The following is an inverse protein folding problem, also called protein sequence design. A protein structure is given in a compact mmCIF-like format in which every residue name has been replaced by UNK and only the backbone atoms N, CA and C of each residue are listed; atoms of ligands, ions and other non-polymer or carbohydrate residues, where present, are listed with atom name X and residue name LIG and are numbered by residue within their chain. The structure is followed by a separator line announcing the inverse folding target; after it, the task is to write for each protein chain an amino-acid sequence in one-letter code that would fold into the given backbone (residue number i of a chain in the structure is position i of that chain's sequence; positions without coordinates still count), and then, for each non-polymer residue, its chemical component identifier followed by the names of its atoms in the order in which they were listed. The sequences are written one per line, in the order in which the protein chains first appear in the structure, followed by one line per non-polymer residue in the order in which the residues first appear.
data_IF_020585840904
#
_entry.id   IF_020585840904
#
_cell.length_a   1.000
_cell.length_b   1.000
_cell.length_c   1.000
_cell.angle_alpha   90.00
_cell.angle_beta   90.00
_cell.angle_gamma   90.00
#
_symmetry.space_group_name_H-M   'P 1'
#
loop_
_entity.id
_entity.type
_entity.pdbx_description
1 polymer ?
#
# COMPACT_ATOMS: atom_id res chain seq x y z
N UNK A 1 -0.74 -1.17 -83.76
CA UNK A 1 -2.03 -1.67 -83.47
C UNK A 1 -2.05 -1.91 -82.00
N UNK A 2 -2.41 -0.99 -81.29
CA UNK A 2 -4.19 -0.61 -81.64
C UNK A 2 -4.97 -1.89 -81.22
N UNK A 3 -5.27 -2.01 -79.76
CA UNK A 3 -6.91 -2.10 -79.10
C UNK A 3 -7.29 -1.97 -78.20
N UNK A 4 -7.95 -0.63 -77.67
CA UNK A 4 -8.54 -0.05 -76.70
C UNK A 4 -9.40 -0.70 -75.90
N UNK A 5 -9.18 -0.27 -74.27
CA UNK A 5 -10.19 0.62 -73.77
C UNK A 5 -11.58 0.23 -73.44
N UNK A 6 -12.23 -0.15 -72.27
CA UNK A 6 -12.38 0.61 -70.94
C UNK A 6 -12.92 0.47 -69.93
N UNK A 7 -12.57 1.09 -68.69
CA UNK A 7 -13.22 1.56 -67.57
C UNK A 7 -14.36 1.63 -67.11
N UNK A 8 -13.99 1.21 -65.78
CA UNK A 8 -15.67 1.15 -65.02
C UNK A 8 -15.26 1.48 -63.28
N UNK A 9 -15.32 2.60 -62.62
CA UNK A 9 -14.83 2.77 -61.83
C UNK A 9 -15.73 2.57 -60.86
N UNK A 10 -15.14 2.65 -59.33
CA UNK A 10 -15.93 2.97 -58.34
C UNK A 10 -15.38 2.86 -56.77
N UNK A 11 -15.38 3.77 -56.01
CA UNK A 11 -14.89 4.03 -54.73
C UNK A 11 -15.57 3.44 -53.73
N UNK A 12 -15.83 2.89 -53.40
CA UNK A 12 -15.92 3.04 -51.29
C UNK A 12 -14.82 2.16 -50.53
N UNK A 13 -14.36 3.31 -49.63
CA UNK A 13 -14.69 3.33 -48.11
C UNK A 13 -14.29 2.50 -47.28
N UNK A 14 -13.56 2.89 -46.51
CA UNK A 14 -13.35 2.63 -44.87
C UNK A 14 -14.50 1.90 -44.32
N UNK A 15 -14.30 0.77 -43.55
CA UNK A 15 -14.66 0.42 -42.25
C UNK A 15 -14.30 -0.56 -41.40
N UNK A 16 -12.84 0.05 -40.71
CA UNK A 16 -12.84 -0.64 -39.25
C UNK A 16 -13.71 -0.83 -38.51
N UNK A 17 -14.09 -2.22 -38.48
CA UNK A 17 -14.89 -2.17 -37.51
C UNK A 17 -14.54 -2.34 -36.07
N UNK A 18 -14.65 -0.83 -35.46
CA UNK A 18 -14.45 -0.38 -33.88
C UNK A 18 -14.94 -1.53 -32.85
N UNK A 19 -14.35 -2.35 -32.67
CA UNK A 19 -15.23 -3.49 -31.69
C UNK A 19 -14.67 -2.54 -30.31
N UNK A 20 -16.21 -1.88 -30.24
CA UNK A 20 -16.83 -1.67 -28.96
C UNK A 20 -16.61 -2.41 -27.42
N UNK A 21 -14.94 -2.56 -27.29
CA UNK A 21 -14.87 -3.26 -25.62
C UNK A 21 -15.20 -2.07 -24.84
N UNK A 22 -16.50 -2.41 -24.40
CA UNK A 22 -17.29 -2.15 -23.38
C UNK A 22 -16.52 -2.74 -22.04
N UNK A 23 -15.70 -1.54 -21.57
CA UNK A 23 -15.02 -1.08 -20.47
C UNK A 23 -16.22 -0.77 -19.25
N UNK A 24 -16.61 -2.06 -18.98
CA UNK A 24 -17.15 -2.08 -17.58
C UNK A 24 -15.90 -1.36 -16.29
N UNK A 25 -16.51 -0.14 -16.09
CA UNK A 25 -15.63 0.37 -14.89
C UNK A 25 -15.52 -0.64 -14.04
N UNK A 26 -14.45 -1.19 -13.33
CA UNK A 26 -14.26 -1.73 -12.29
C UNK A 26 -14.17 -0.70 -11.32
N UNK A 27 -15.54 -1.26 -10.35
CA UNK A 27 -15.81 0.05 -9.69
C UNK A 27 -13.99 -0.32 -8.26
N UNK A 28 -13.61 0.46 -7.48
CA UNK A 28 -12.19 0.57 -6.74
C UNK A 28 -12.39 -0.75 -6.10
N UNK A 29 -11.26 -2.01 -6.50
CA UNK A 29 -10.95 -3.33 -5.74
C UNK A 29 -10.63 -2.46 -4.33
N UNK A 30 -11.84 -2.73 -3.42
CA UNK A 30 -11.91 -2.32 -2.10
C UNK A 30 -11.11 -3.72 -1.74
N UNK A 31 -9.54 -4.04 -1.23
CA UNK A 31 -9.32 -4.67 -0.57
C UNK A 31 -9.68 -5.00 0.85
N UNK A 32 -10.24 -6.38 1.19
CA UNK A 32 -10.73 -7.02 1.92
C UNK A 32 -9.49 -6.78 3.00
N UNK A 33 -9.92 -6.08 3.76
CA UNK A 33 -9.15 -5.42 5.62
C UNK A 33 -9.03 -6.77 6.38
N UNK A 34 -9.89 -7.58 6.33
CA UNK A 34 -9.65 -8.33 7.36
C UNK A 34 -8.29 -9.44 6.63
N UNK A 35 -8.41 -10.13 5.24
CA UNK A 35 -8.35 -10.92 4.70
C UNK A 35 -6.49 -10.51 4.50
N UNK A 36 -6.32 -8.94 4.31
CA UNK A 36 -4.85 -8.81 4.29
C UNK A 36 -4.47 -9.15 5.87
N UNK A 37 -4.87 -8.50 6.74
CA UNK A 37 -4.24 -9.14 8.09
C UNK A 37 -4.23 -9.93 8.77
N UNK A 38 -5.40 -11.42 8.27
CA UNK A 38 -4.92 -12.19 8.56
C UNK A 38 -4.02 -12.96 7.79
N UNK A 39 -3.69 -12.48 6.10
CA UNK A 39 -2.46 -13.33 5.51
C UNK A 39 -1.07 -12.57 6.39
N UNK A 40 -1.63 -11.26 6.87
CA UNK A 40 0.09 -10.90 7.21
C UNK A 40 0.31 -11.43 8.42
N UNK A 41 -0.57 -11.67 9.56
CA UNK A 41 -0.54 -12.57 10.72
C UNK A 41 0.30 -13.86 10.30
N UNK A 42 -0.44 -14.78 9.29
CA UNK A 42 -0.69 -16.04 8.80
C UNK A 42 1.43 -15.91 8.26
N UNK A 43 1.70 -15.67 7.49
CA UNK A 43 3.30 -15.27 7.08
C UNK A 43 4.11 -14.53 8.20
N UNK A 44 3.58 -13.59 9.12
CA UNK A 44 4.77 -13.60 10.12
C UNK A 44 4.81 -14.66 11.25
N UNK A 45 4.17 -15.15 11.33
CA UNK A 45 4.01 -16.53 12.32
C UNK A 45 4.57 -17.91 11.28
N UNK A 46 4.64 -18.05 10.64
CA UNK A 46 5.36 -19.28 9.79
C UNK A 46 6.59 -18.86 9.69
N UNK A 47 6.84 -17.81 9.49
CA UNK A 47 8.76 -17.05 8.87
C UNK A 47 9.24 -17.21 10.86
N UNK A 48 8.52 -16.66 11.87
CA UNK A 48 8.80 -16.51 12.98
C UNK A 48 9.07 -17.80 13.70
N UNK A 49 8.44 -18.68 13.45
CA UNK A 49 8.41 -20.40 13.81
C UNK A 49 9.72 -20.87 13.17
N UNK A 50 10.03 -20.86 11.80
CA UNK A 50 10.97 -21.66 11.05
C UNK A 50 12.05 -20.70 12.00
N UNK A 51 12.53 -19.43 12.24
CA UNK A 51 13.53 -19.12 11.99
C UNK A 51 14.04 -18.91 13.83
N UNK A 52 13.05 -19.35 14.73
CA UNK A 52 13.32 -19.62 15.95
C UNK A 52 14.12 -20.81 16.79
N UNK A 53 14.36 -22.03 15.67
CA UNK A 53 15.36 -22.62 15.93
C UNK A 53 16.35 -23.00 16.18
N UNK A 54 17.11 -21.45 15.60
CA UNK A 54 18.14 -21.14 15.24
C UNK A 54 19.69 -21.91 15.52
N UNK A 55 20.44 -21.89 14.55
CA UNK A 55 22.14 -22.41 14.32
C UNK A 55 22.47 -21.20 14.73
N UNK A 56 23.86 -21.52 15.50
CA UNK A 56 24.84 -20.24 16.05
C UNK A 56 25.64 -19.41 14.99
N UNK A 57 26.25 -18.54 15.07
CA UNK A 57 26.46 -17.64 14.61
C UNK A 57 26.15 -16.53 13.75
N UNK A 58 26.54 -15.42 13.02
CA UNK A 58 26.19 -14.33 12.37
C UNK A 58 24.58 -14.56 11.39
N UNK A 59 24.69 -15.59 11.35
CA UNK A 59 23.41 -16.31 10.23
C UNK A 59 22.27 -16.56 11.54
N UNK A 60 23.11 -16.72 12.63
CA UNK A 60 21.95 -16.73 13.61
C UNK A 60 21.29 -15.72 14.42
N UNK A 61 22.50 -14.74 14.43
CA UNK A 61 21.82 -13.18 14.82
C UNK A 61 20.92 -12.39 13.84
N UNK A 62 20.82 -13.01 12.30
CA UNK A 62 20.30 -12.30 11.23
C UNK A 62 18.94 -12.93 11.29
N UNK A 63 18.59 -14.44 11.46
CA UNK A 63 17.59 -15.13 11.82
C UNK A 63 17.03 -14.81 12.95
N UNK A 64 17.44 -14.16 13.83
CA UNK A 64 16.80 -13.78 15.84
C UNK A 64 16.52 -12.31 14.97
N UNK A 65 17.00 -11.38 14.45
CA UNK A 65 16.73 -10.22 13.99
C UNK A 65 15.32 -10.40 13.26
N UNK A 66 15.48 -11.03 11.85
CA UNK A 66 13.66 -11.35 11.37
C UNK A 66 12.61 -12.14 12.22
N UNK A 67 13.61 -13.12 13.05
CA UNK A 67 11.65 -13.69 13.55
C UNK A 67 11.51 -12.19 14.91
N UNK A 68 12.31 -11.29 15.60
CA UNK A 68 12.18 -10.33 16.55
C UNK A 68 10.92 -9.11 15.71
N UNK A 69 12.06 -9.08 14.19
CA UNK A 69 10.77 -7.71 13.60
C UNK A 69 9.15 -8.41 13.28
N UNK A 70 9.23 -9.84 12.89
CA UNK A 70 8.04 -10.46 12.62
C UNK A 70 7.00 -10.51 14.00
N UNK A 71 7.39 -10.50 14.97
CA UNK A 71 6.23 -10.39 16.02
C UNK A 71 6.20 -8.79 16.23
N UNK A 72 7.10 -8.00 16.05
CA UNK A 72 6.84 -6.74 16.04
C UNK A 72 5.84 -5.68 15.06
N UNK A 73 6.09 -6.23 13.62
CA UNK A 73 4.88 -6.54 12.77
C UNK A 73 3.21 -7.04 13.03
N UNK A 74 3.96 -8.16 13.62
CA UNK A 74 2.44 -8.56 14.13
C UNK A 74 1.70 -7.30 15.27
N UNK A 75 2.41 -6.88 16.00
CA UNK A 75 2.11 -6.06 17.30
C UNK A 75 1.44 -4.75 16.33
N UNK A 76 2.15 -4.20 15.58
CA UNK A 76 1.80 -3.37 14.71
C UNK A 76 1.02 -3.45 14.26
N UNK A 77 0.57 -4.22 13.35
CA UNK A 77 -0.91 -4.96 12.66
C UNK A 77 -2.31 -5.24 13.51
N UNK A 78 -2.18 -5.90 14.89
CA UNK A 78 -2.85 -5.58 16.02
C UNK A 78 -3.48 -4.72 15.95
N UNK A 79 -2.86 -3.40 16.32
CA UNK A 79 -2.88 -2.24 16.50
C UNK A 79 -3.61 -1.55 15.55
N UNK A 80 -3.09 -1.49 14.87
CA UNK A 80 -3.67 -0.81 12.86
C UNK A 80 -4.90 -1.93 12.78
N UNK A 81 -5.16 -2.58 12.91
CA UNK A 81 -6.80 -3.26 12.27
C UNK A 81 -8.35 -2.47 12.87
N UNK A 82 -8.14 -2.08 13.98
CA UNK A 82 -9.43 -1.74 14.39
C UNK A 82 -9.08 -0.40 13.77
N UNK A 83 -8.14 0.16 13.87
CA UNK A 83 -7.95 2.26 13.21
C UNK A 83 -8.37 2.16 11.53
N UNK A 84 -7.38 1.31 11.23
CA UNK A 84 -7.81 1.52 9.78
C UNK A 84 -9.52 1.07 9.75
N UNK A 85 -10.22 0.01 10.37
CA UNK A 85 -11.55 -0.44 10.10
C UNK A 85 -12.39 1.04 10.53
N UNK A 86 -12.26 1.82 11.88
CA UNK A 86 -12.88 3.15 11.87
C UNK A 86 -13.11 3.65 10.83
N UNK A 87 -11.51 4.30 9.87
CA UNK A 87 -11.36 5.16 9.34
C UNK A 87 -12.07 4.88 7.66
N UNK A 88 -12.12 3.54 7.25
CA UNK A 88 -12.92 3.02 6.62
C UNK A 88 -14.14 3.53 6.21
N UNK A 89 -14.86 3.16 7.96
CA UNK A 89 -16.00 3.77 8.10
C UNK A 89 -16.77 5.26 7.77
N UNK A 90 -16.00 6.28 7.67
CA UNK A 90 -15.96 7.39 8.27
C UNK A 90 -15.36 8.55 7.03
N UNK A 91 -14.65 7.82 6.42
CA UNK A 91 -13.38 9.10 5.63
C UNK A 91 -14.00 9.36 4.45
N UNK A 92 -15.31 8.81 4.43
CA UNK A 92 -15.78 9.17 2.82
C UNK A 92 -16.89 10.56 3.35
N UNK A 93 -17.11 11.01 4.18
CA UNK A 93 -17.69 11.95 4.94
C UNK A 93 -16.64 13.37 4.48
N UNK A 94 -15.59 13.24 4.20
CA UNK A 94 -14.20 13.91 4.51
C UNK A 94 -14.08 14.08 2.01
N UNK A 95 -14.97 12.99 1.90
CA UNK A 95 -14.70 13.73 0.17
C UNK A 95 -15.33 14.90 -0.50
N UNK A 96 -14.69 15.69 -0.82
CA UNK A 96 -15.18 17.02 -1.72
C UNK A 96 -16.31 16.97 -2.63
N UNK A 97 -15.98 15.86 -3.15
CA UNK A 97 -17.06 15.12 -4.24
C UNK A 97 -17.16 13.91 -4.14
N UNK A 98 -18.36 13.41 -3.69
CA UNK A 98 -18.88 11.70 -3.74
C UNK A 98 -18.40 11.22 -4.97
N UNK A 99 -18.36 11.83 -6.15
CA UNK A 99 -17.75 11.23 -7.83
C UNK A 99 -16.43 11.34 -7.64
N UNK A 100 -15.79 12.01 -6.74
CA UNK A 100 -14.34 11.86 -7.28
C UNK A 100 -13.44 11.98 -5.69
N UNK A 101 -13.85 10.96 -5.37
CA UNK A 101 -13.11 10.66 -4.09
C UNK A 101 -11.51 10.57 -3.21
N UNK A 102 -11.83 11.67 -3.43
CA UNK A 102 -9.97 12.12 -2.92
C UNK A 102 -10.11 12.89 -1.68
N UNK A 103 -9.56 12.08 -0.52
CA UNK A 103 -8.99 13.27 0.50
C UNK A 103 -7.67 12.18 1.34
N UNK A 104 -7.28 13.26 2.20
CA UNK A 104 -5.81 12.65 3.15
C UNK A 104 -6.36 11.19 3.84
N UNK A 105 -6.92 10.94 4.35
CA UNK A 105 -7.61 9.71 4.93
C UNK A 105 -7.51 8.36 4.01
N UNK A 106 -8.26 8.55 3.02
CA UNK A 106 -8.04 7.51 2.12
C UNK A 106 -6.65 7.22 1.69
N UNK A 107 -5.81 8.11 0.90
CA UNK A 107 -4.88 8.31 0.92
C UNK A 107 -3.79 7.10 1.98
N UNK A 108 -4.02 7.92 3.43
CA UNK A 108 -3.09 7.50 4.35
C UNK A 108 -3.76 5.74 4.70
N UNK A 109 -4.67 5.82 4.33
CA UNK A 109 -5.44 4.07 4.50
C UNK A 109 -5.15 3.21 3.44
N UNK A 110 -4.68 4.10 2.04
CA UNK A 110 -4.84 3.45 1.06
C UNK A 110 -2.59 2.83 1.30
N UNK A 111 -2.09 4.50 1.55
CA UNK A 111 -0.40 3.79 1.70
C UNK A 111 -0.50 2.73 2.59
N UNK A 112 -0.86 2.63 4.10
CA UNK A 112 -1.06 1.57 5.09
C UNK A 112 -1.32 0.16 4.40
N UNK A 113 -1.97 0.03 4.07
CA UNK A 113 -2.55 -1.14 3.29
C UNK A 113 -1.42 -1.54 2.10
N UNK A 114 -1.12 -0.32 0.93
CA UNK A 114 0.31 -1.05 0.82
C UNK A 114 1.72 -1.59 1.18
N UNK A 115 1.57 -0.66 2.22
CA UNK A 115 2.96 -0.99 3.64
C UNK A 115 2.48 -2.62 3.74
N UNK A 116 1.68 -2.64 3.95
CA UNK A 116 1.11 -4.36 4.80
C UNK A 116 0.68 -5.85 3.72
N UNK A 117 0.90 -4.98 2.42
CA UNK A 117 0.64 -6.50 1.26
C UNK A 117 1.93 -6.38 1.04
N UNK A 118 3.28 -5.10 1.14
CA UNK A 118 4.40 -5.52 0.17
C UNK A 118 5.49 -6.38 1.59
N UNK A 119 5.22 -6.24 2.31
CA UNK A 119 5.63 -7.16 3.50
C UNK A 119 4.79 -8.50 3.75
N UNK A 120 3.47 -8.81 3.45
CA UNK A 120 3.12 -10.22 2.72
C UNK A 120 3.82 -10.40 1.94
N UNK A 121 3.92 -9.87 1.00
CA UNK A 121 5.09 -10.20 -0.42
C UNK A 121 6.27 -10.50 -0.14
N UNK A 122 6.86 -9.59 0.63
CA UNK A 122 8.29 -10.34 1.33
C UNK A 122 8.17 -11.49 1.83
N UNK A 123 7.31 -11.37 3.19
CA UNK A 123 7.13 -12.81 3.88
C UNK A 123 7.40 -13.99 3.24
N UNK A 124 6.45 -14.03 2.28
CA UNK A 124 5.70 -15.13 1.21
C UNK A 124 7.41 -15.11 0.42
N UNK A 125 8.03 -14.33 0.13
CA UNK A 125 9.22 -14.63 -0.90
C UNK A 125 10.54 -15.22 0.21
N UNK A 126 10.14 -15.04 1.62
CA UNK A 126 11.28 -15.25 2.54
C UNK A 126 10.84 -16.59 2.40
N UNK A 127 9.31 -17.17 3.19
CA UNK A 127 8.83 -18.49 3.50
C UNK A 127 9.44 -19.76 1.72
N UNK A 128 9.37 -18.94 0.70
CA UNK A 128 9.75 -20.14 -0.28
C UNK A 128 11.19 -20.12 -0.80
N UNK A 129 12.19 -19.12 -0.04
CA UNK A 129 13.52 -19.27 -0.30
C UNK A 129 14.06 -19.54 0.71
N UNK A 130 13.64 -19.54 2.18
CA UNK A 130 14.18 -19.94 2.87
C UNK A 130 15.35 -20.77 3.31
N UNK A 131 14.77 -21.99 1.96
CA UNK A 131 15.47 -23.45 2.32
C UNK A 131 16.79 -23.14 1.35
N UNK A 132 16.79 -22.12 0.32
CA UNK A 132 17.63 -22.23 -0.68
C UNK A 132 18.98 -21.65 -0.43
N UNK A 133 20.38 -22.62 -0.69
CA UNK A 133 21.40 -22.25 -0.74
C UNK A 133 21.95 -20.43 -1.10
N UNK A 134 21.05 -20.15 -1.82
CA UNK A 134 21.57 -18.43 -2.17
C UNK A 134 20.62 -17.79 -1.47
N UNK A 135 20.18 -18.35 0.05
CA UNK A 135 19.08 -17.19 0.35
C UNK A 135 19.98 -16.56 1.59
N UNK A 136 20.05 -14.93 1.16
CA UNK A 136 20.56 -14.40 2.32
C UNK A 136 20.00 -13.83 3.42
N UNK A 137 19.86 -14.36 4.80
CA UNK A 137 19.09 -14.48 5.75
C UNK A 137 19.10 -12.96 6.07
N UNK A 138 20.47 -12.19 6.50
CA UNK A 138 20.70 -11.28 7.04
C UNK A 138 20.25 -10.20 5.68
N UNK A 139 19.94 -10.14 4.48
CA UNK A 139 19.50 -9.18 4.06
C UNK A 139 18.04 -8.75 3.58
N UNK A 140 17.17 -10.14 3.65
CA UNK A 140 15.94 -10.44 3.59
C UNK A 140 15.81 -9.77 5.39
N UNK A 141 15.92 -9.83 6.42
CA UNK A 141 15.92 -9.65 7.86
C UNK A 141 15.95 -7.51 7.51
N UNK A 142 16.96 -7.38 6.92
CA UNK A 142 17.21 -6.15 6.34
C UNK A 142 16.06 -5.39 5.48
N UNK A 143 15.28 -5.78 5.08
CA UNK A 143 14.40 -5.49 4.68
C UNK A 143 13.38 -5.63 5.09
N UNK A 144 12.95 -6.76 6.01
CA UNK A 144 11.56 -6.97 7.18
C UNK A 144 11.28 -5.72 7.76
N UNK A 145 13.39 -4.98 8.39
CA UNK A 145 13.40 -4.53 9.33
C UNK A 145 12.90 -2.71 8.65
N UNK A 146 12.88 -2.47 7.57
CA UNK A 146 12.90 -1.51 6.98
C UNK A 146 11.22 -1.01 6.84
N UNK A 147 10.60 -2.15 6.32
CA UNK A 147 9.14 -2.15 6.44
C UNK A 147 8.70 -1.92 7.82
N UNK A 148 8.99 -2.91 8.43
CA UNK A 148 8.48 -2.87 9.79
C UNK A 148 8.74 -1.26 10.70
N UNK A 149 9.81 -0.80 10.51
CA UNK A 149 9.81 0.77 10.74
C UNK A 149 9.24 1.87 9.89
N UNK A 150 8.57 1.09 8.38
CA UNK A 150 7.88 2.26 7.90
C UNK A 150 6.16 2.10 8.09
N UNK A 151 6.04 0.65 8.54
CA UNK A 151 4.67 0.64 9.52
C UNK A 151 4.22 1.33 10.26
N UNK A 152 5.66 1.39 11.39
CA UNK A 152 5.82 2.53 12.61
C UNK A 152 5.19 3.71 12.74
N UNK A 153 6.08 4.28 11.35
CA UNK A 153 5.84 5.62 11.25
C UNK A 153 4.27 5.65 10.54
N UNK A 154 3.52 4.83 9.59
CA UNK A 154 2.27 5.29 9.18
C UNK A 154 1.76 4.94 10.38
N UNK A 155 1.71 3.65 11.64
CA UNK A 155 1.14 3.67 12.89
C UNK A 155 0.86 5.17 13.60
N UNK A 156 1.68 6.23 13.82
CA UNK A 156 1.65 7.57 14.18
C UNK A 156 1.26 8.67 13.65
N UNK A 157 1.27 8.14 11.99
CA UNK A 157 0.56 8.89 11.01
C UNK A 157 -1.02 9.13 11.18
N UNK A 158 -1.41 7.84 11.56
CA UNK A 158 -2.61 7.27 11.52
C UNK A 158 -3.12 7.64 13.42
N UNK A 159 -2.52 7.64 14.19
CA UNK A 159 -2.86 7.90 15.38
C UNK A 159 -3.13 9.72 15.21
N UNK A 160 -2.18 10.64 14.57
CA UNK A 160 -2.24 12.03 14.53
C UNK A 160 -3.67 11.99 13.47
N UNK A 161 -3.76 11.75 12.91
CA UNK A 161 -5.14 11.65 11.38
C UNK A 161 -6.15 11.53 12.33
N UNK A 162 -6.71 10.17 13.57
CA UNK A 162 -7.31 9.69 14.47
C UNK A 162 -7.62 10.68 15.59
N UNK A 163 -6.43 11.62 15.94
CA UNK A 163 -7.01 12.70 16.84
C UNK A 163 -8.08 13.91 16.43
N UNK A 164 -7.07 14.12 14.92
CA UNK A 164 -8.08 15.25 13.60
C UNK A 164 -8.87 14.94 13.71
N UNK A 165 -9.36 13.47 13.38
CA UNK A 165 -10.97 12.79 12.99
C UNK A 165 -11.53 13.92 14.52
N UNK A 166 -11.12 13.59 15.36
CA UNK A 166 -12.04 13.63 16.84
C UNK A 166 -12.11 14.80 17.02
N UNK A 167 -11.19 15.60 16.69
CA UNK A 167 -11.38 17.07 17.11
C UNK A 167 -11.68 18.54 16.71
N UNK A 168 -12.34 17.68 15.48
CA UNK A 168 -13.31 18.43 13.97
C UNK A 168 -14.57 17.53 14.28
N UNK A 169 -15.57 18.80 14.30
CA UNK A 169 -17.05 18.39 13.61
C UNK A 169 -17.25 17.75 12.57
N UNK A 170 -18.03 16.49 12.70
CA UNK A 170 -18.36 15.82 11.29
C UNK A 170 -18.10 16.54 9.95
N UNK A 171 -17.57 16.37 9.11
CA UNK A 171 -17.47 16.91 7.87
C UNK A 171 -16.45 18.21 7.65
N UNK A 172 -16.22 18.34 8.99
CA UNK A 172 -14.48 19.49 8.50
C UNK A 172 -14.10 19.01 8.80
N UNK A 173 -13.12 19.54 7.48
CA UNK A 173 -11.27 19.29 7.70
C UNK A 173 -10.86 20.08 8.17
N UNK A 174 -10.97 21.31 8.02
CA UNK A 174 -10.12 22.42 9.09
C UNK A 174 -11.12 22.57 10.07
N UNK A 175 -10.47 22.88 10.94
CA UNK A 175 -10.43 23.15 12.66
C UNK A 175 -10.72 24.45 12.49
N UNK A 176 -12.20 24.56 13.31
CA UNK A 176 -13.19 25.55 13.22
C UNK A 176 -12.51 26.77 14.26
N UNK A 177 -11.15 26.82 14.94
CA UNK A 177 -10.44 27.80 16.05
C UNK A 177 -9.90 28.94 14.79
N UNK A 178 -9.55 30.14 15.04
CA UNK A 178 -8.61 30.95 14.47
C UNK A 178 -7.06 30.37 14.61
N UNK A 179 -6.67 29.55 15.74
CA UNK A 179 -5.54 29.14 16.26
C UNK A 179 -4.97 27.66 15.26
N UNK A 180 -5.70 27.24 14.53
CA UNK A 180 -5.53 26.06 13.47
C UNK A 180 -5.01 24.99 14.18
N UNK A 181 -3.74 24.13 13.52
CA UNK A 181 -3.58 22.91 14.19
C UNK A 181 -2.70 23.49 15.52
N UNK A 182 -2.63 22.77 16.83
CA UNK A 182 -2.22 22.64 17.57
C UNK A 182 -0.72 22.70 17.80
N UNK A 183 -0.17 23.47 18.42
CA UNK A 183 1.38 23.19 18.46
C UNK A 183 2.45 22.15 18.31
N UNK A 184 1.39 21.42 19.81
CA UNK A 184 1.56 19.89 19.90
C UNK A 184 1.42 19.08 18.67
N UNK A 185 0.84 19.14 17.95
CA UNK A 185 0.59 18.51 16.67
C UNK A 185 1.80 18.36 15.67
N UNK A 186 1.90 20.22 15.39
CA UNK A 186 2.91 20.34 14.47
C UNK A 186 4.62 20.02 14.97
N UNK A 187 4.81 19.98 16.31
CA UNK A 187 5.69 19.46 16.89
C UNK A 187 5.72 18.08 16.71
N UNK A 188 4.76 17.29 16.96
CA UNK A 188 4.79 15.62 16.86
C UNK A 188 4.92 14.83 15.52
N UNK A 189 4.67 15.67 14.54
CA UNK A 189 4.61 15.38 12.65
C UNK A 189 5.86 16.11 12.63
N UNK A 190 6.60 17.06 13.16
CA UNK A 190 7.90 17.20 12.50
C UNK A 190 8.75 16.26 13.04
N UNK A 191 8.31 15.58 14.58
CA UNK A 191 9.76 14.73 15.33
C UNK A 191 9.47 13.82 14.36
N UNK A 192 8.27 13.07 13.97
CA UNK A 192 8.44 11.72 12.98
C UNK A 192 9.68 11.32 12.35
N UNK A 193 10.13 9.88 11.98
CA UNK A 193 11.03 10.10 11.39
C UNK A 193 10.88 9.88 9.60
N UNK A 194 11.14 10.55 8.54
CA UNK A 194 10.49 10.52 7.30
C UNK A 194 11.61 9.74 6.47
N UNK A 195 12.87 9.28 6.78
CA UNK A 195 13.39 8.90 6.24
C UNK A 195 13.30 7.46 6.16
N UNK A 196 12.65 6.56 6.45
CA UNK A 196 11.89 5.32 6.52
C UNK A 196 10.98 5.13 5.58
N UNK A 197 10.54 6.10 4.55
CA UNK A 197 9.84 5.94 3.35
C UNK A 197 10.84 6.19 2.19
N UNK A 198 12.05 6.53 2.04
CA UNK A 198 12.78 6.51 0.77
C UNK A 198 14.08 5.98 0.65
N UNK A 199 13.86 4.41 1.23
CA UNK A 199 14.82 4.22 1.38
C UNK A 199 14.87 2.12 0.82
N UNK A 200 15.15 1.81 1.65
CA UNK A 200 14.03 0.03 1.34
C UNK A 200 12.91 0.00 0.53
N UNK A 201 12.49 0.94 1.39
CA UNK A 201 10.72 1.30 0.85
C UNK A 201 10.83 2.21 -0.06
N UNK A 202 11.90 2.67 -0.44
CA UNK A 202 11.06 3.16 -2.22
C UNK A 202 10.53 2.39 -3.18
N UNK A 203 8.97 3.24 -3.17
CA UNK A 203 8.52 2.48 -3.77
C UNK A 203 6.72 2.20 -3.64
N UNK A 204 6.41 2.75 -2.44
CA UNK A 204 5.05 2.70 -1.66
C UNK A 204 4.85 4.28 -2.70
N UNK A 205 5.26 5.41 -2.78
CA UNK A 205 4.74 6.64 -3.39
C UNK A 205 4.73 6.48 -5.26
N UNK A 206 5.78 5.43 -5.71
CA UNK A 206 5.32 5.59 -7.19
C UNK A 206 5.67 4.38 -7.80
N UNK A 207 5.16 3.13 -7.07
CA UNK A 207 4.93 1.61 -7.93
C UNK A 207 3.78 2.06 -8.57
N UNK A 208 3.29 2.67 -10.05
CA UNK A 208 2.58 2.59 -10.72
C UNK A 208 2.79 0.94 -10.72
N UNK A 209 0.82 1.00 -10.42
CA UNK A 209 0.36 -0.63 -9.86
C UNK A 209 0.86 -1.37 -10.62
N UNK A 210 1.41 -2.14 -10.86
CA UNK A 210 1.33 -3.22 -12.13
C UNK A 210 0.24 -3.76 -12.00
N UNK A 211 -1.11 -4.13 -10.42
CA UNK A 211 -2.10 -4.05 -10.39
C UNK A 211 -3.26 -2.68 -10.57
N UNK A 212 -3.05 -1.41 -10.99
CA UNK A 212 -3.51 -0.54 -10.47
C UNK A 212 -2.92 0.31 -11.71
N UNK A 213 -3.08 -0.25 -12.63
CA UNK A 213 -2.23 0.37 -14.44
C UNK A 213 -3.75 0.30 -14.50
N UNK A 214 -4.52 1.31 -14.10
CA UNK A 214 -5.57 2.19 -14.98
C UNK A 214 -5.68 3.39 -14.68
N UNK A 215 -5.50 4.02 -15.74
CA UNK A 215 -5.72 5.75 -15.62
C UNK A 215 -5.04 6.38 -15.07
N UNK A 216 -3.86 6.82 -15.07
CA UNK A 216 -3.16 8.74 -14.99
C UNK A 216 -2.63 8.19 -16.40
N UNK A 217 -3.27 8.47 -17.62
CA UNK A 217 -3.51 9.69 -18.65
C UNK A 217 -4.91 10.79 -18.64
N UNK A 218 -4.24 11.59 -18.73
CA UNK A 218 -5.00 12.93 -18.80
C UNK A 218 -5.56 13.39 -17.43
#
# INVERSE_FOLDING_TARGET
MASSKTSGGSSRLEKSVNGRRSSKLKGPVVMDTKAVFAALHSVCDENAEFFSGGSKGSQGDAARRLVDTMKLIKEHARSLEPIISGFTQVYHHFDFDPHIPANGYRSLVKVVRCCLVHIIQKGRYITANRRSIFFRVAHNAGEMEAYCNALCQLRALLYLAQRMLHDNSHGNLFFKDESGLSETFVREYTSMHKGCFYGRCLGFQVRGAAGCRGSWQE
#
